data_IF_905110486427
#
_entry.id   IF_905110486427
#
_cell.length_a   1.000
_cell.length_b   1.000
_cell.length_c   1.000
_cell.angle_alpha   90.00
_cell.angle_beta   90.00
_cell.angle_gamma   90.00
#
_symmetry.space_group_name_H-M   'P 1'
#
loop_
_entity.id
_entity.type
_entity.pdbx_description
1 polymer ?
#
# COMPACT_ATOMS: atom_id res chain seq x y z
N UNK A 1 -2.84 -0.98 9.86
CA UNK A 1 -1.57 -1.70 10.94
C UNK A 1 -2.16 -2.51 11.76
N UNK A 2 -1.98 -3.62 12.26
CA UNK A 2 -2.46 -4.70 12.86
C UNK A 2 -1.22 -3.88 14.21
N UNK A 3 -1.46 -4.22 15.39
CA UNK A 3 -0.22 -3.77 16.38
C UNK A 3 1.16 -4.00 16.51
N UNK A 4 1.18 -5.57 16.00
CA UNK A 4 2.65 -5.71 15.57
C UNK A 4 3.57 -4.89 14.43
N UNK A 5 2.61 -4.08 14.35
CA UNK A 5 3.33 -3.30 12.90
C UNK A 5 3.56 -1.82 13.34
N UNK A 6 3.48 -1.37 14.64
CA UNK A 6 3.10 0.16 14.84
C UNK A 6 4.77 -0.02 15.97
N UNK A 7 5.22 1.35 15.62
CA UNK A 7 6.27 1.21 16.41
C UNK A 7 6.51 2.54 17.19
N UNK A 8 5.03 3.18 17.71
CA UNK A 8 4.41 3.83 18.73
C UNK A 8 5.60 5.08 18.83
N UNK A 9 6.65 5.36 18.68
CA UNK A 9 7.14 6.66 18.78
C UNK A 9 8.37 6.86 17.56
N UNK A 10 8.85 7.98 16.96
CA UNK A 10 9.47 7.98 15.43
C UNK A 10 11.06 6.74 16.14
N UNK A 11 11.75 7.13 17.07
CA UNK A 11 13.36 6.59 17.51
C UNK A 11 12.79 4.92 17.06
N UNK A 12 11.32 3.90 17.62
CA UNK A 12 11.11 3.10 17.39
C UNK A 12 11.31 2.45 16.32
N UNK A 13 10.32 3.87 15.29
CA UNK A 13 10.30 3.39 13.90
C UNK A 13 11.85 3.36 13.11
N UNK A 14 12.85 4.03 13.25
CA UNK A 14 13.60 4.36 12.61
C UNK A 14 14.54 3.15 13.16
N UNK A 15 14.40 2.82 14.58
CA UNK A 15 15.05 1.39 15.09
C UNK A 15 14.59 0.07 14.14
N UNK A 16 12.90 0.22 14.01
CA UNK A 16 12.38 -0.80 13.61
C UNK A 16 13.08 -0.57 11.30
N UNK A 17 12.83 0.44 10.99
CA UNK A 17 13.26 0.45 9.83
C UNK A 17 14.54 -0.06 9.53
N UNK A 18 15.67 0.58 10.44
CA UNK A 18 17.33 -0.17 9.96
C UNK A 18 17.03 -1.64 9.94
N UNK A 19 16.39 -2.47 11.18
CA UNK A 19 16.65 -3.84 10.85
C UNK A 19 15.27 -4.29 9.81
N UNK A 20 14.61 -3.67 9.07
CA UNK A 20 13.72 -4.01 7.84
C UNK A 20 15.19 -4.09 6.54
N UNK A 21 15.48 -2.96 7.00
CA UNK A 21 17.33 -2.75 5.93
C UNK A 21 17.86 -3.73 6.07
N UNK A 22 18.45 -4.00 7.28
CA UNK A 22 19.35 -5.29 7.27
C UNK A 22 19.06 -6.50 6.92
N UNK A 23 17.60 -6.82 7.12
CA UNK A 23 17.00 -7.81 6.68
C UNK A 23 16.92 -8.06 5.14
N UNK A 24 17.33 -6.74 4.44
CA UNK A 24 17.03 -6.86 2.94
C UNK A 24 15.80 -6.72 1.97
N UNK A 25 15.25 -5.87 2.90
CA UNK A 25 13.45 -5.00 2.17
C UNK A 25 14.80 -3.82 1.53
N UNK A 26 13.65 -3.40 0.32
CA UNK A 26 14.19 -2.86 -0.53
C UNK A 26 13.78 -1.09 -0.65
N UNK A 27 12.52 -0.94 -0.08
CA UNK A 27 11.73 0.30 0.34
C UNK A 27 11.10 0.15 1.54
N UNK A 28 11.02 1.19 2.31
CA UNK A 28 10.70 1.72 3.75
C UNK A 28 9.14 2.42 3.11
N UNK A 29 8.05 2.21 3.99
CA UNK A 29 6.94 2.43 3.59
C UNK A 29 6.08 3.05 5.15
N UNK A 30 6.62 3.96 5.20
CA UNK A 30 6.35 4.93 7.09
C UNK A 30 5.15 5.90 6.98
N UNK A 31 4.17 5.59 7.80
CA UNK A 31 2.71 5.60 7.84
C UNK A 31 2.18 6.03 9.51
N UNK A 32 2.08 6.81 9.85
CA UNK A 32 1.87 7.67 11.06
C UNK A 32 0.06 7.19 11.70
N UNK A 33 -0.66 7.08 10.79
CA UNK A 33 -1.88 6.96 10.55
C UNK A 33 -2.86 5.45 10.63
N UNK A 34 -3.90 5.22 11.22
CA UNK A 34 -3.97 3.67 10.69
C UNK A 34 -4.49 3.71 9.31
N UNK A 35 -5.04 2.99 8.48
CA UNK A 35 -5.35 3.23 7.16
C UNK A 35 -7.01 2.63 7.17
N UNK A 36 -7.47 2.12 7.62
CA UNK A 36 -8.94 1.47 7.72
C UNK A 36 -9.86 2.63 8.77
N UNK A 37 -9.59 2.58 9.96
CA UNK A 37 -10.63 3.22 10.97
C UNK A 37 -9.24 4.13 12.21
N UNK A 38 -10.13 5.03 12.95
CA UNK A 38 -9.78 5.54 14.03
C UNK A 38 -10.15 6.99 14.03
N UNK A 39 -10.08 8.01 15.06
CA UNK A 39 -10.53 9.42 14.73
C UNK A 39 -9.61 10.22 13.75
N UNK A 40 -10.53 11.52 13.46
CA UNK A 40 -9.66 11.96 12.51
C UNK A 40 -8.23 12.57 13.31
N UNK A 41 -7.46 12.84 12.19
CA UNK A 41 -6.02 12.87 13.00
C UNK A 41 -5.26 14.35 12.13
N UNK A 42 -5.06 15.24 13.35
CA UNK A 42 -4.57 17.03 12.38
C UNK A 42 -3.39 16.66 11.55
N UNK A 43 -3.46 16.97 10.02
CA UNK A 43 -1.98 17.17 9.76
C UNK A 43 -0.68 17.39 10.28
N UNK A 44 -0.87 18.58 10.51
CA UNK A 44 0.34 18.85 12.61
C UNK A 44 0.71 17.39 13.06
N UNK A 45 -0.67 17.18 13.30
CA UNK A 45 -0.27 15.85 13.78
C UNK A 45 0.48 14.73 13.61
N UNK A 46 0.26 14.30 12.37
CA UNK A 46 0.06 13.16 11.55
C UNK A 46 1.91 13.43 11.28
N UNK A 47 1.85 14.69 10.61
CA UNK A 47 3.85 15.03 10.15
C UNK A 47 4.54 15.08 11.58
N UNK A 48 3.95 15.22 12.59
CA UNK A 48 4.98 15.49 13.62
C UNK A 48 5.28 14.34 14.37
N UNK A 49 4.67 13.11 13.64
CA UNK A 49 5.18 11.60 14.00
C UNK A 49 5.96 11.24 12.79
N UNK A 50 5.48 11.55 11.74
CA UNK A 50 6.19 10.69 10.19
C UNK A 50 7.30 11.68 9.97
N UNK A 51 7.50 12.93 9.81
CA UNK A 51 9.08 13.26 9.62
C UNK A 51 9.71 13.21 10.25
N UNK A 52 10.11 13.35 11.61
CA UNK A 52 11.18 12.55 12.34
C UNK A 52 11.74 11.02 11.85
N UNK A 53 10.75 10.34 11.63
CA UNK A 53 11.11 8.99 11.73
C UNK A 53 11.52 8.64 9.75
N UNK A 54 11.56 9.56 8.84
CA UNK A 54 11.69 10.07 7.40
C UNK A 54 13.32 10.61 7.93
N UNK A 55 13.26 11.73 8.39
CA UNK A 55 14.32 12.16 8.21
C UNK A 55 15.42 11.24 9.27
N UNK A 56 15.61 10.36 10.15
CA UNK A 56 15.98 9.48 10.96
C UNK A 56 16.04 8.56 10.04
N UNK A 57 15.88 8.06 8.90
CA UNK A 57 15.94 6.64 7.83
C UNK A 57 16.38 7.33 6.37
N UNK A 58 16.68 8.62 6.31
CA UNK A 58 16.58 9.46 4.85
C UNK A 58 18.17 9.16 4.49
N UNK A 59 18.99 8.42 5.06
CA UNK A 59 20.51 7.51 5.65
C UNK A 59 20.49 6.30 5.15
N UNK A 60 19.63 5.49 5.28
CA UNK A 60 19.41 3.90 5.15
C UNK A 60 19.69 3.36 4.11
N UNK A 61 20.08 4.27 2.91
CA UNK A 61 20.53 3.14 1.81
C UNK A 61 19.48 2.89 1.10
N UNK A 62 18.05 3.22 0.78
CA UNK A 62 16.75 2.54 0.74
C UNK A 62 15.72 3.46 0.75
N UNK A 63 15.17 3.45 -0.94
CA UNK A 63 14.08 4.67 -0.96
C UNK A 63 13.06 4.58 0.54
N UNK A 64 12.25 5.71 0.76
CA UNK A 64 11.19 6.17 1.89
C UNK A 64 10.12 6.48 1.06
N UNK A 65 8.77 6.04 1.15
CA UNK A 65 7.86 6.28 0.88
C UNK A 65 6.76 6.78 2.12
N UNK A 66 5.95 7.42 1.76
CA UNK A 66 5.08 8.18 3.05
C UNK A 66 3.43 7.41 2.61
N UNK A 67 3.33 7.13 3.40
CA UNK A 67 1.74 6.26 3.01
C UNK A 67 1.08 7.18 4.51
N UNK A 68 0.11 8.10 3.44
CA UNK A 68 -0.50 9.49 4.09
C UNK A 68 -1.48 10.30 2.80
N UNK A 69 -2.56 10.32 2.83
CA UNK A 69 -3.86 10.78 2.18
C UNK A 69 -3.78 12.43 2.17
N UNK A 70 -2.62 13.09 3.04
CA UNK A 70 -2.58 14.72 3.58
C UNK A 70 -1.63 14.81 2.66
N UNK A 71 -2.02 16.13 1.56
CA UNK A 71 -1.01 16.90 0.91
C UNK A 71 -0.36 17.93 1.67
N UNK A 72 -0.78 17.96 2.95
CA UNK A 72 0.59 18.56 3.61
C UNK A 72 1.45 17.91 4.65
N UNK A 73 0.67 16.74 5.07
CA UNK A 73 1.90 15.89 5.27
C UNK A 73 2.68 15.13 4.21
N UNK A 74 1.82 14.77 3.15
CA UNK A 74 3.03 14.45 1.73
C UNK A 74 3.49 15.38 1.51
N UNK A 75 3.52 16.75 1.34
CA UNK A 75 4.51 17.71 1.27
C UNK A 75 5.90 17.91 2.08
N UNK A 76 5.41 17.66 3.53
CA UNK A 76 6.47 17.89 4.92
C UNK A 76 7.29 16.11 4.68
N UNK A 77 6.97 15.55 4.34
CA UNK A 77 7.39 13.95 4.10
C UNK A 77 8.09 14.29 2.75
N UNK A 78 8.04 14.30 2.18
CA UNK A 78 9.33 14.89 0.87
C UNK A 78 10.24 15.72 1.19
N UNK A 79 9.75 16.85 1.83
CA UNK A 79 11.16 18.21 1.95
C UNK A 79 11.85 17.01 3.08
N UNK A 80 11.39 15.89 3.90
CA UNK A 80 12.13 15.20 5.04
C UNK A 80 12.87 14.39 4.47
N UNK A 81 12.67 13.94 3.00
CA UNK A 81 13.70 12.46 2.30
C UNK A 81 12.69 11.74 1.70
N UNK A 82 11.88 11.30 2.30
CA UNK A 82 11.38 10.52 1.14
C UNK A 82 11.08 11.04 -0.05
N UNK A 83 11.27 9.86 -1.05
CA UNK A 83 10.90 10.06 -2.36
C UNK A 83 9.77 9.62 -3.26
N UNK A 84 8.49 9.20 -2.64
CA UNK A 84 7.32 8.06 -3.37
C UNK A 84 6.06 8.65 -1.96
N UNK A 85 4.73 8.75 -2.13
CA UNK A 85 3.55 9.01 -1.42
C UNK A 85 3.04 7.70 -1.73
N UNK A 86 2.57 6.80 -0.78
CA UNK A 86 1.41 6.13 -0.88
C UNK A 86 0.47 6.38 -0.51
N UNK A 87 -0.62 6.51 -1.61
CA UNK A 87 -2.37 7.52 -1.40
C UNK A 87 -2.91 6.19 -0.87
N UNK A 88 -4.03 6.09 -0.14
CA UNK A 88 -5.30 5.29 -0.01
C UNK A 88 -6.54 6.00 -0.20
N UNK A 89 -5.83 7.67 -0.76
CA UNK A 89 -7.49 7.93 -0.89
C UNK A 89 -8.29 7.79 -2.70
N UNK A 90 -7.31 7.27 -2.90
CA UNK A 90 -7.67 6.92 -5.01
C UNK A 90 -7.11 8.52 -5.32
N UNK A 91 -6.36 9.11 -4.69
CA UNK A 91 -6.08 10.81 -5.49
C UNK A 91 -6.81 11.64 -5.23
N UNK A 92 -6.36 12.65 -5.11
CA UNK A 92 -6.79 14.07 -5.13
C UNK A 92 -6.22 14.97 -6.50
N UNK A 93 -6.98 15.96 -6.83
CA UNK A 93 -5.93 16.95 -7.93
C UNK A 93 -5.09 17.14 -7.15
N UNK A 94 -4.80 18.00 -5.77
CA UNK A 94 -4.35 18.80 -5.24
C UNK A 94 -3.14 17.71 -4.85
N UNK A 95 -3.09 16.45 -5.08
CA UNK A 95 -2.04 15.54 -4.51
C UNK A 95 -1.52 15.08 -5.64
N UNK A 96 -2.24 14.74 -6.79
CA UNK A 96 -1.61 15.53 -8.19
C UNK A 96 -0.73 16.21 -8.83
N UNK A 97 -1.07 17.31 -8.33
CA UNK A 97 -0.61 18.70 -8.69
C UNK A 97 1.00 19.00 -7.32
N UNK A 98 0.69 18.71 -6.54
CA UNK A 98 1.92 18.05 -5.57
C UNK A 98 3.15 17.09 -6.14
N UNK A 99 2.52 16.02 -6.75
CA UNK A 99 3.59 14.82 -6.87
C UNK A 99 4.05 14.85 -8.78
N UNK A 100 3.19 16.05 -9.55
CA UNK A 100 3.72 16.47 -10.99
C UNK A 100 4.89 17.56 -10.43
N UNK A 101 4.80 18.62 -9.54
CA UNK A 101 5.82 19.50 -8.79
C UNK A 101 7.07 18.98 -8.13
N UNK A 102 6.75 17.93 -7.70
CA UNK A 102 8.21 17.42 -6.79
C UNK A 102 8.58 16.17 -7.60
N UNK A 103 7.78 15.58 -8.69
CA UNK A 103 8.75 14.56 -9.76
C UNK A 103 8.63 13.32 -8.78
N UNK A 104 8.23 13.02 -7.78
CA UNK A 104 8.34 11.78 -6.61
C UNK A 104 7.24 10.75 -7.58
N UNK A 105 7.76 9.88 -6.87
CA UNK A 105 6.97 8.13 -7.08
C UNK A 105 5.74 8.82 -6.34
N UNK A 106 4.38 8.03 -7.01
CA UNK A 106 3.25 8.03 -6.69
C UNK A 106 2.35 6.27 -6.40
N UNK A 107 2.29 5.86 -5.49
CA UNK A 107 1.11 5.07 -5.25
C UNK A 107 -0.11 5.20 -5.01
N UNK A 108 -1.51 5.16 -6.67
CA UNK A 108 -2.40 5.07 -6.14
C UNK A 108 -3.41 3.75 -6.09
N UNK A 109 -3.57 3.82 -5.00
CA UNK A 109 -4.38 3.13 -4.58
C UNK A 109 -6.19 2.96 -5.06
N UNK A 110 -6.89 2.10 -5.55
CA UNK A 110 -8.04 1.90 -5.66
C UNK A 110 -8.82 1.90 -4.03
N UNK A 111 -9.93 2.95 -4.05
CA UNK A 111 -10.94 2.76 -2.90
C UNK A 111 -12.06 3.92 -3.41
N UNK A 112 -13.40 2.87 -3.43
CA UNK A 112 -14.63 3.55 -3.20
C UNK A 112 -15.26 4.68 -2.49
N UNK A 113 -14.71 5.66 -2.26
CA UNK A 113 -14.79 6.74 -1.55
C UNK A 113 -13.99 7.42 -0.37
N UNK A 114 -14.03 8.26 0.34
CA UNK A 114 -13.10 8.78 1.26
C UNK A 114 -12.44 7.94 2.55
N UNK A 115 -11.14 7.83 2.84
CA UNK A 115 -10.48 6.68 3.43
C UNK A 115 -11.04 6.97 4.97
N UNK A 116 -10.74 5.69 5.61
CA UNK A 116 -11.44 5.41 7.10
C UNK A 116 -12.88 6.23 7.45
N UNK A 117 -13.59 5.43 6.57
CA UNK A 117 -14.99 6.01 6.26
C UNK A 117 -15.00 3.92 5.97
N UNK A 118 -16.61 3.38 7.34
CA UNK A 118 -17.23 2.49 7.60
C UNK A 118 -17.95 1.76 6.15
N UNK A 119 -17.51 1.20 5.06
CA UNK A 119 -19.31 1.18 4.24
C UNK A 119 -18.99 -0.53 3.89
N UNK A 120 -19.81 -0.85 3.45
CA UNK A 120 -19.96 -2.44 2.87
C UNK A 120 -19.35 -2.10 1.56
N UNK A 121 -19.12 -3.16 0.88
CA UNK A 121 -17.84 -3.75 -0.31
C UNK A 121 -19.31 -3.87 -1.70
N UNK A 122 -18.66 -2.49 -1.89
CA UNK A 122 -19.98 -2.28 -3.39
C UNK A 122 -20.27 -3.58 -4.22
N UNK A 123 -21.58 -3.93 -5.02
CA UNK A 123 -21.64 -4.88 -6.06
C UNK A 123 -20.80 -4.61 -7.22
N UNK A 124 -19.72 -5.47 -7.38
CA UNK A 124 -19.26 -4.95 -8.67
C UNK A 124 -19.84 -6.41 -10.22
N UNK A 125 -20.06 -6.30 -11.38
CA UNK A 125 -20.62 -6.81 -12.32
C UNK A 125 -19.37 -7.93 -12.66
N UNK A 126 -18.20 -7.01 -12.39
CA UNK A 126 -16.68 -7.69 -12.69
C UNK A 126 -15.80 -6.46 -12.01
N UNK A 127 -15.43 -7.50 -10.88
CA UNK A 127 -14.24 -6.45 -10.06
C UNK A 127 -13.14 -5.44 -10.77
N UNK A 128 -12.61 -6.55 -11.56
CA UNK A 128 -11.16 -6.54 -12.37
C UNK A 128 -11.65 -5.51 -13.55
N UNK A 129 -12.57 -5.77 -14.02
CA UNK A 129 -12.59 -4.63 -14.91
C UNK A 129 -13.19 -3.50 -14.57
N UNK A 130 -13.95 -3.81 -13.60
CA UNK A 130 -14.02 -2.20 -12.83
C UNK A 130 -12.67 -1.36 -12.35
N UNK A 131 -11.77 -2.36 -11.87
CA UNK A 131 -10.79 -1.47 -11.33
C UNK A 131 -10.09 -0.69 -12.84
N UNK A 132 -10.00 -1.85 -13.79
CA UNK A 132 -9.14 -1.44 -15.45
C UNK A 132 -9.73 -0.02 -15.73
N UNK A 133 -11.31 -0.35 -15.47
CA UNK A 133 -11.77 1.45 -16.00
C UNK A 133 -11.40 2.29 -15.13
N UNK A 134 -11.46 1.89 -13.68
CA UNK A 134 -11.28 3.25 -12.51
C UNK A 134 -9.84 3.76 -12.80
N UNK A 135 -8.95 3.09 -12.70
CA UNK A 135 -7.54 3.16 -12.94
C UNK A 135 -7.20 3.74 -14.25
N UNK A 136 -7.56 3.74 -15.37
CA UNK A 136 -7.45 3.99 -16.30
C UNK A 136 -8.07 5.83 -16.77
N UNK A 137 -9.19 6.14 -15.79
CA UNK A 137 -9.56 7.34 -15.29
C UNK A 137 -8.87 7.81 -14.83
N UNK A 138 -8.44 7.73 -13.70
CA UNK A 138 -7.65 8.40 -12.61
C UNK A 138 -5.96 8.62 -12.90
N UNK A 139 -5.76 7.45 -13.70
CA UNK A 139 -4.59 8.09 -14.00
C UNK A 139 -4.23 9.08 -15.31
N UNK A 140 -5.41 9.01 -16.41
CA UNK A 140 -5.85 9.97 -17.27
C UNK A 140 -5.82 11.27 -16.74
N UNK A 141 -6.59 11.60 -15.26
CA UNK A 141 -6.76 13.18 -14.87
C UNK A 141 -5.26 13.12 -14.16
N UNK A 142 -4.44 12.41 -13.77
CA UNK A 142 -2.99 12.29 -12.64
C UNK A 142 -2.14 13.10 -13.80
N UNK A 143 -2.33 12.38 -15.30
CA UNK A 143 -1.83 12.91 -16.14
C UNK A 143 -2.14 14.08 -16.82
N UNK A 144 -3.32 14.92 -16.65
CA UNK A 144 -3.63 15.77 -17.55
C UNK A 144 -3.18 16.85 -16.35
N UNK A 145 -3.02 16.93 -15.13
CA UNK A 145 -2.18 17.39 -13.97
C UNK A 145 -0.64 17.51 -14.14
N UNK A 146 -0.49 16.87 -15.22
CA UNK A 146 1.12 17.20 -15.10
C UNK A 146 2.08 15.73 -14.29
N UNK A 147 1.52 14.75 -13.85
CA UNK A 147 2.01 13.72 -13.30
C UNK A 147 2.15 13.06 -14.57
N UNK A 148 3.87 12.29 -14.64
CA UNK A 148 4.28 11.67 -15.57
C UNK A 148 3.66 10.11 -15.04
N UNK A 149 3.56 9.13 -16.29
CA UNK A 149 3.23 8.40 -16.06
C UNK A 149 3.76 7.41 -15.32
N UNK A 150 5.36 7.93 -15.79
CA UNK A 150 6.36 6.43 -14.85
C UNK A 150 6.57 6.97 -13.42
N UNK A 151 5.75 7.80 -12.61
CA UNK A 151 5.83 8.30 -11.10
C UNK A 151 4.69 7.49 -10.91
N UNK A 152 3.91 6.55 -11.24
CA UNK A 152 2.48 6.15 -10.86
C UNK A 152 2.95 4.50 -10.65
N UNK A 153 2.65 4.12 -9.35
CA UNK A 153 2.94 2.94 -9.56
C UNK A 153 0.64 2.41 -9.04
N UNK A 154 0.19 1.32 -8.90
CA UNK A 154 -1.24 1.27 -8.95
C UNK A 154 -1.40 0.04 -7.87
N UNK A 155 -2.28 0.26 -7.24
CA UNK A 155 -2.66 -0.84 -6.17
C UNK A 155 -3.81 -1.11 -5.72
N UNK A 156 -4.40 -2.76 -6.36
CA UNK A 156 -6.02 -2.78 -6.02
C UNK A 156 -7.03 -2.50 -4.61
N UNK A 157 -6.13 -2.42 -3.73
CA UNK A 157 -6.81 -2.30 -2.74
C UNK A 157 -7.22 -3.17 -1.89
N UNK A 158 -6.79 -3.93 -2.08
CA UNK A 158 -7.04 -5.38 -1.39
C UNK A 158 -7.44 -4.91 -0.02
N UNK A 159 -8.91 -5.79 0.57
CA UNK A 159 -9.23 -5.58 2.25
C UNK A 159 -9.21 -4.23 2.31
N UNK A 160 -9.78 -3.07 1.52
CA UNK A 160 -10.35 -1.65 1.58
C UNK A 160 -11.68 -1.49 0.15
N UNK A 161 -12.49 -1.43 1.40
CA UNK A 161 -14.16 -1.49 1.06
C UNK A 161 -14.15 -3.00 -0.44
N UNK A 162 -13.33 -3.92 0.26
CA UNK A 162 -13.61 -5.18 -1.06
C UNK A 162 -14.22 -6.27 -0.25
N UNK A 163 -15.17 -7.29 -0.77
CA UNK A 163 -15.44 -8.25 0.08
C UNK A 163 -14.66 -9.67 0.21
N UNK A 164 -14.26 -10.67 0.85
CA UNK A 164 -13.22 -11.73 0.66
C UNK A 164 -13.14 -12.13 -0.71
N UNK A 165 -14.26 -12.55 -1.69
CA UNK A 165 -14.29 -12.84 -2.90
C UNK A 165 -13.86 -11.94 -3.98
N UNK A 166 -14.39 -10.86 -3.59
CA UNK A 166 -13.64 -9.50 -4.50
C UNK A 166 -11.99 -9.83 -4.38
N UNK A 167 -11.55 -9.91 -3.42
CA UNK A 167 -10.06 -9.77 -2.81
C UNK A 167 -9.76 -11.18 -3.95
N UNK A 168 -10.34 -12.34 -3.58
CA UNK A 168 -9.46 -13.32 -4.38
C UNK A 168 -9.42 -13.31 -5.86
N UNK A 169 -11.18 -12.60 -6.07
CA UNK A 169 -10.68 -12.72 -7.58
C UNK A 169 -10.00 -12.10 -8.12
N UNK A 170 -9.75 -10.36 -7.68
CA UNK A 170 -8.23 -9.93 -7.84
C UNK A 170 -7.06 -10.44 -7.98
N UNK A 171 -6.76 -11.14 -7.15
CA UNK A 171 -5.78 -11.73 -6.56
C UNK A 171 -5.43 -12.63 -8.09
N UNK A 172 -6.70 -13.47 -7.93
CA UNK A 172 -5.95 -14.53 -8.90
C UNK A 172 -6.52 -13.96 -10.60
N UNK A 173 -6.85 -12.83 -11.06
CA UNK A 173 -6.79 -12.01 -12.13
C UNK A 173 -5.61 -10.48 -12.22
N UNK A 174 -4.75 -10.44 -11.46
CA UNK A 174 -3.41 -9.72 -10.80
C UNK A 174 -2.95 -9.71 -12.31
N UNK A 175 -2.75 -10.53 -13.28
CA UNK A 175 -2.08 -10.21 -14.55
C UNK A 175 -2.90 -9.50 -15.73
N UNK A 176 -4.19 -9.50 -15.80
CA UNK A 176 -5.34 -8.29 -16.38
C UNK A 176 -4.95 -6.66 -16.13
N UNK A 177 -4.76 -6.56 -14.92
CA UNK A 177 -4.10 -5.09 -14.11
C UNK A 177 -3.03 -4.80 -14.79
N UNK A 178 -1.81 -5.79 -15.33
CA UNK A 178 -0.89 -5.14 -16.15
C UNK A 178 -1.18 -4.69 -17.95
N UNK A 179 -2.18 -4.88 -18.42
CA UNK A 179 -2.61 -4.23 -19.36
C UNK A 179 -2.10 -2.32 -19.55
N UNK A 180 -2.84 -2.54 -18.03
CA UNK A 180 -2.45 -0.97 -17.49
C UNK A 180 -0.83 -0.45 -18.02
N UNK A 181 0.25 -1.29 -18.29
CA UNK A 181 1.21 -1.04 -18.43
C UNK A 181 2.12 -0.11 -17.12
N UNK A 182 1.38 -0.06 -15.96
CA UNK A 182 1.97 0.34 -14.92
C UNK A 182 2.50 -0.46 -14.23
N UNK A 183 3.53 -0.33 -13.01
CA UNK A 183 3.57 -0.94 -11.96
C UNK A 183 2.87 -1.38 -11.09
N UNK A 184 2.93 -2.79 -10.63
CA UNK A 184 1.68 -3.31 -9.57
C UNK A 184 2.48 -3.35 -8.19
N UNK A 185 1.66 -2.26 -7.57
CA UNK A 185 1.66 -2.61 -5.94
C UNK A 185 0.52 -3.45 -5.56
N UNK A 186 0.79 -3.98 -4.41
CA UNK A 186 0.21 -4.98 -4.16
C UNK A 186 0.57 -5.51 -2.23
N UNK A 187 -0.44 -4.75 -1.95
CA UNK A 187 -0.31 -4.65 0.13
C UNK A 187 -0.88 -6.28 0.27
N UNK A 188 -0.35 -7.17 0.81
CA UNK A 188 -0.94 -7.76 1.39
C UNK A 188 -0.49 -8.53 3.31
N UNK A 189 0.02 -8.20 3.85
CA UNK A 189 0.29 -8.34 4.96
C UNK A 189 -0.89 -8.45 5.94
N UNK A 190 -0.97 -9.59 6.13
CA UNK A 190 -2.23 -9.80 7.67
C UNK A 190 -3.48 -9.27 7.07
N UNK A 191 -3.66 -8.97 5.98
CA UNK A 191 -4.89 -8.65 5.28
C UNK A 191 -6.58 -9.56 6.37
N UNK A 192 -7.27 -9.04 6.16
CA UNK A 192 -8.70 -9.70 6.92
C UNK A 192 -9.11 -10.59 6.32
N UNK A 193 -9.21 -10.49 4.58
CA UNK A 193 -9.22 -11.51 3.75
C UNK A 193 -8.87 -12.77 3.94
N UNK A 194 -7.64 -12.76 4.19
CA UNK A 194 -7.04 -13.83 4.21
C UNK A 194 -6.87 -14.59 5.46
N UNK A 195 -7.51 -13.88 6.92
CA UNK A 195 -8.08 -14.85 7.94
C UNK A 195 -9.32 -15.10 7.95
N UNK A 196 -10.35 -14.35 6.80
CA UNK A 196 -11.27 -15.10 6.79
C UNK A 196 -12.01 -16.26 5.66
N UNK A 197 -10.66 -16.15 5.06
CA UNK A 197 -10.40 -17.55 3.57
C UNK A 197 -10.15 -18.95 4.65
N UNK A 198 -8.86 -18.65 5.96
CA UNK A 198 -8.44 -19.76 6.29
C UNK A 198 -9.16 -20.39 7.30
N UNK A 199 -10.34 -19.40 8.23
CA UNK A 199 -11.41 -19.33 8.88
C UNK A 199 -12.48 -20.07 8.17
N UNK A 200 -12.86 -19.53 6.85
CA UNK A 200 -13.61 -20.43 6.50
C UNK A 200 -15.16 -19.49 6.31
N UNK A 201 -14.73 -18.21 7.55
CA UNK A 201 -16.04 -17.20 7.47
C UNK A 201 -15.22 -15.90 7.59
N UNK A 202 -16.00 -14.59 7.33
CA UNK A 202 -15.58 -13.71 7.50
C UNK A 202 -16.08 -13.18 9.26
N UNK A 203 -16.83 -13.31 9.78
CA UNK A 203 -17.09 -13.70 11.26
C UNK A 203 -16.15 -13.90 12.19
N UNK A 204 -15.56 -15.42 11.74
CA UNK A 204 -14.77 -16.33 12.88
C UNK A 204 -13.05 -15.93 11.87
N UNK A 205 -12.83 -15.45 11.29
CA UNK A 205 -11.68 -14.21 10.67
C UNK A 205 -10.52 -14.37 11.48
N UNK A 206 -9.15 -15.13 11.27
CA UNK A 206 -8.09 -15.14 12.31
C UNK A 206 -7.62 -13.80 12.43
N UNK A 207 -6.66 -13.57 13.91
CA UNK A 207 -6.76 -12.62 14.22
C UNK A 207 -5.23 -12.28 13.27
N UNK A 208 -5.05 -10.96 13.10
CA UNK A 208 -3.80 -10.67 12.09
C UNK A 208 -2.90 -11.30 12.79
N UNK A 209 -2.33 -11.96 14.39
CA UNK A 209 -0.75 -12.03 14.74
C UNK A 209 -1.03 -13.74 13.91
N UNK A 210 -2.14 -14.41 13.66
CA UNK A 210 -2.25 -15.66 12.97
C UNK A 210 -2.82 -15.91 11.74
N UNK A 211 -2.27 -14.90 10.44
CA UNK A 211 -2.28 -14.66 9.00
C UNK A 211 -1.25 -14.96 8.60
N UNK A 212 0.20 -15.32 9.84
CA UNK A 212 1.60 -15.17 9.05
C UNK A 212 1.27 -16.05 7.33
N UNK A 213 1.05 -17.41 7.91
CA UNK A 213 1.21 -18.69 6.52
C UNK A 213 0.13 -18.16 5.58
N UNK A 214 -0.82 -17.71 5.49
CA UNK A 214 -2.05 -17.47 4.64
C UNK A 214 -1.04 -16.28 3.59
N UNK A 215 -0.40 -15.00 4.67
CA UNK A 215 0.42 -14.00 3.93
C UNK A 215 1.44 -14.45 2.96
N UNK A 216 2.41 -15.46 3.63
CA UNK A 216 3.26 -16.38 2.42
C UNK A 216 2.78 -16.52 1.40
N UNK A 217 1.45 -17.52 1.02
CA UNK A 217 0.73 -17.78 0.69
C UNK A 217 0.08 -17.04 -0.49
N UNK A 218 -0.42 -15.55 -0.24
CA UNK A 218 -1.12 -15.01 -1.29
C UNK A 218 0.51 -14.02 -1.71
N UNK A 219 0.89 -13.76 -1.25
CA UNK A 219 2.71 -13.38 -1.49
C UNK A 219 2.97 -13.99 -3.01
N UNK A 220 3.08 -15.25 -2.88
CA UNK A 220 3.66 -16.14 -3.84
C UNK A 220 2.91 -16.14 -4.87
N UNK A 221 1.43 -15.60 -5.16
CA UNK A 221 0.45 -15.92 -5.66
C UNK A 221 0.57 -14.48 -6.37
N UNK A 222 0.33 -13.31 -5.54
CA UNK A 222 0.84 -12.32 -6.21
C UNK A 222 2.03 -11.71 -7.08
N UNK A 223 3.40 -12.36 -6.67
CA UNK A 223 4.55 -12.27 -7.66
C UNK A 223 4.42 -13.05 -8.63
N UNK A 224 3.51 -14.12 -8.86
CA UNK A 224 3.71 -14.92 -9.94
C UNK A 224 1.90 -14.54 -10.99
N UNK A 225 1.57 -13.91 -10.35
CA UNK A 225 0.53 -12.48 -10.97
C UNK A 225 1.14 -11.58 -11.82
N UNK A 226 2.38 -11.24 -11.40
CA UNK A 226 3.35 -10.23 -11.46
C UNK A 226 3.21 -8.93 -11.12
N UNK A 227 2.80 -8.76 -9.12
CA UNK A 227 3.33 -7.76 -8.91
C UNK A 227 4.67 -7.58 -8.88
N UNK A 228 4.85 -6.18 -8.95
CA UNK A 228 6.39 -5.33 -9.04
C UNK A 228 6.53 -4.88 -7.67
N UNK A 229 5.87 -4.40 -6.91
CA UNK A 229 5.95 -3.73 -5.11
C UNK A 229 5.38 -4.51 -4.24
N UNK A 230 5.44 -5.37 -3.62
CA UNK A 230 5.05 -5.81 -2.54
C UNK A 230 4.86 -5.81 -1.38
N UNK A 231 4.11 -5.35 -0.34
CA UNK A 231 4.15 -4.45 0.89
C UNK A 231 4.18 -5.64 1.95
N UNK A 232 4.92 -5.46 2.74
CA UNK A 232 5.16 -6.81 3.81
C UNK A 232 5.60 -6.29 5.10
N UNK A 233 5.63 -6.81 6.26
CA UNK A 233 6.08 -6.75 7.46
C UNK A 233 6.59 -7.74 7.90
N UNK A 234 6.97 -8.79 7.27
CA UNK A 234 7.47 -9.96 8.05
C UNK A 234 8.96 -10.51 7.47
N UNK A 235 9.68 -11.37 7.22
CA UNK A 235 10.86 -11.61 7.20
C UNK A 235 10.57 -13.13 6.24
N UNK A 236 9.08 -13.90 6.62
CA UNK A 236 9.16 -15.02 6.34
C UNK A 236 8.30 -14.45 4.59
N UNK A 237 7.65 -13.27 4.62
CA UNK A 237 6.85 -12.95 3.45
C UNK A 237 7.98 -12.56 2.70
N UNK A 238 8.62 -12.00 2.95
CA UNK A 238 10.30 -11.44 1.98
C UNK A 238 10.90 -12.83 1.59
N UNK A 239 10.87 -14.04 2.27
CA UNK A 239 11.77 -15.27 1.65
C UNK A 239 11.04 -15.74 0.84
N UNK A 240 9.61 -15.86 1.24
CA UNK A 240 8.60 -16.37 -0.15
C UNK A 240 8.43 -15.44 -1.59
N UNK A 241 8.57 -14.58 -1.75
CA UNK A 241 8.71 -13.34 -2.46
C UNK A 241 10.02 -13.68 -2.97
N UNK A 242 11.06 -13.63 -2.26
CA UNK A 242 12.47 -13.95 -3.02
C UNK A 242 12.35 -15.49 -3.76
N UNK A 243 11.46 -16.44 -3.17
CA UNK A 243 11.56 -17.65 -3.93
C UNK A 243 10.39 -17.79 -4.89
N UNK A 244 9.98 -17.34 -4.73
CA UNK A 244 9.14 -17.21 -5.69
C UNK A 244 8.91 -16.05 -7.19
N UNK A 245 9.99 -14.97 -6.64
CA UNK A 245 10.85 -14.11 -7.99
C UNK A 245 11.57 -15.08 -8.69
N UNK A 246 12.44 -15.73 -8.23
CA UNK A 246 13.38 -16.85 -9.34
C UNK A 246 12.43 -18.00 -9.49
N UNK A 247 11.38 -18.22 -9.37
CA UNK A 247 10.64 -19.45 -9.87
C UNK A 247 9.54 -18.74 -11.06
N UNK A 248 9.32 -17.62 -11.06
CA UNK A 248 8.05 -17.19 -12.20
C UNK A 248 9.53 -16.40 -13.51
N UNK A 249 10.72 -16.26 -13.11
CA UNK A 249 11.28 -15.37 -13.54
C UNK A 249 12.24 -16.64 -14.82
#
# INVERSE_FOLDING_TARGET
MYEGARSGTPEQAIADGLALVEAGFDLLDIGAVAAKSGPPVPPEAEAAALVPAIEGLAGAGVPISADTFSVEVARAALAAGAVAVNDISGGSEEMFELVAATGCGYVLMHIEGPPRVDRPAPEYGDVVEHLVSWFGGRVELARSLGVDREQIAIDPGLDFDLDTEQDLEILRRLPELRALGLPLYVSLSRKDFIGAVVAGSWEERLPAGEREWGTVGAVALAVRGGADILRIHDRSSLQAMRVAGRVVR
#
